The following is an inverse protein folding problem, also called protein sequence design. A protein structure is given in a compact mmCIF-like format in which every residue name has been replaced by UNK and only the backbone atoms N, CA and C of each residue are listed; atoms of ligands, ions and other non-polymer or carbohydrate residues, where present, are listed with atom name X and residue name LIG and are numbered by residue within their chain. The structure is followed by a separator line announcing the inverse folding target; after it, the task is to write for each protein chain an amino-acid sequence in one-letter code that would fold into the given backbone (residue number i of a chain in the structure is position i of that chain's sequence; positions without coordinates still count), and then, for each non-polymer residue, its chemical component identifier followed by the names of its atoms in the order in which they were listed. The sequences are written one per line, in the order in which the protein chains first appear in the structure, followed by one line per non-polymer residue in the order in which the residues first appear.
data_IF_552933078576
#
_entry.id   IF_552933078576
#
_cell.length_a   1.000
_cell.length_b   1.000
_cell.length_c   1.000
_cell.angle_alpha   90.00
_cell.angle_beta   90.00
_cell.angle_gamma   90.00
#
_symmetry.space_group_name_H-M   'P 1'
#
loop_
_entity.id
_entity.type
_entity.pdbx_description
1 polymer ?
#
# COMPACT_ATOMS: atom_id res chain seq x y z
N UNK A 1 16.19 55.22 -8.31
CA UNK A 1 15.11 55.53 -7.63
C UNK A 1 14.10 55.17 -8.32
N UNK A 2 14.31 54.92 -9.74
CA UNK A 2 13.09 53.96 -10.65
C UNK A 2 13.11 52.72 -10.55
N UNK A 3 13.86 52.23 -10.31
CA UNK A 3 14.28 50.42 -10.60
C UNK A 3 13.48 50.04 -9.07
N UNK A 4 13.73 50.98 -7.99
CA UNK A 4 12.85 50.30 -6.47
C UNK A 4 10.69 50.31 -6.48
N UNK A 5 10.69 51.65 -7.69
CA UNK A 5 9.03 51.60 -8.11
C UNK A 5 8.48 50.48 -9.00
N UNK A 6 9.48 50.46 -9.83
CA UNK A 6 9.08 48.96 -10.84
C UNK A 6 9.31 47.51 -9.83
N UNK A 7 9.89 47.34 -9.45
CA UNK A 7 10.10 46.08 -8.27
C UNK A 7 8.86 45.79 -7.48
N UNK A 8 8.51 47.05 -6.81
CA UNK A 8 7.37 46.88 -5.93
C UNK A 8 6.04 46.68 -6.84
N UNK A 9 5.85 47.43 -7.79
CA UNK A 9 4.61 47.25 -8.94
C UNK A 9 4.64 45.65 -9.62
N UNK A 10 5.45 45.30 -9.81
CA UNK A 10 5.81 43.60 -10.34
C UNK A 10 4.88 42.88 -8.89
N UNK A 11 5.64 43.10 -7.86
CA UNK A 11 5.49 42.17 -7.01
C UNK A 11 4.41 42.76 -6.09
N UNK A 12 3.51 43.63 -6.26
CA UNK A 12 1.98 43.63 -6.11
C UNK A 12 1.26 43.21 -7.23
N UNK A 13 1.48 43.03 -8.63
CA UNK A 13 0.93 42.57 -9.78
C UNK A 13 0.77 40.52 -9.37
N UNK A 14 2.02 40.32 -8.87
CA UNK A 14 1.98 39.00 -8.97
C UNK A 14 0.85 38.36 -7.44
N UNK A 15 1.12 39.50 -6.62
CA UNK A 15 0.20 38.94 -5.36
C UNK A 15 -1.29 39.02 -5.58
N UNK A 16 -1.40 40.55 -6.17
CA UNK A 16 -2.70 40.44 -6.60
C UNK A 16 -3.69 39.24 -7.62
N UNK A 17 -2.52 39.44 -8.72
CA UNK A 17 -3.18 37.87 -9.42
C UNK A 17 -3.75 36.73 -8.88
N UNK A 18 -2.56 36.09 -7.44
CA UNK A 18 -3.16 35.10 -7.17
C UNK A 18 -4.03 35.27 -5.87
N UNK A 19 -4.38 36.86 -5.32
CA UNK A 19 -5.78 36.64 -4.50
C UNK A 19 -6.80 36.93 -5.14
N UNK A 20 -7.06 37.09 -6.55
CA UNK A 20 -8.53 37.48 -7.53
C UNK A 20 -8.76 35.89 -8.03
N UNK A 21 -8.64 34.24 -7.74
CA UNK A 21 -8.87 33.24 -7.88
C UNK A 21 -9.55 33.25 -7.38
N UNK A 22 -11.38 33.02 -7.91
CA UNK A 22 -12.65 32.51 -7.25
C UNK A 22 -12.34 31.80 -6.10
N UNK A 23 -13.32 31.98 -5.13
CA UNK A 23 -12.61 30.58 -4.42
C UNK A 23 -13.32 29.16 -4.61
N UNK A 24 -14.05 29.25 -5.66
CA UNK A 24 -14.39 28.32 -5.87
C UNK A 24 -13.26 27.01 -6.52
N UNK A 25 -12.33 27.91 -7.16
CA UNK A 25 -11.43 27.33 -7.94
C UNK A 25 -10.29 26.80 -7.07
N UNK A 26 -10.06 27.43 -5.95
CA UNK A 26 -9.33 26.88 -4.72
C UNK A 26 -9.86 25.83 -3.62
N UNK A 27 -11.07 25.56 -4.27
CA UNK A 27 -11.98 24.40 -3.53
C UNK A 27 -11.51 23.05 -4.48
N UNK A 28 -11.91 23.29 -5.67
CA UNK A 28 -11.21 22.49 -6.91
C UNK A 28 -10.10 21.70 -6.70
N UNK A 29 -9.55 22.60 -6.62
CA UNK A 29 -7.59 22.44 -6.47
C UNK A 29 -7.59 21.21 -5.31
N UNK A 30 -8.28 22.15 -3.80
CA UNK A 30 -8.11 21.23 -2.90
C UNK A 30 -8.61 19.51 -3.20
N UNK A 31 -10.13 19.63 -3.80
CA UNK A 31 -10.83 18.36 -4.02
C UNK A 31 -10.22 17.35 -5.04
N UNK A 32 -9.50 18.34 -6.05
CA UNK A 32 -8.64 17.20 -6.77
C UNK A 32 -7.59 16.67 -6.31
N UNK A 33 -6.97 17.06 -5.74
CA UNK A 33 -5.84 17.13 -4.64
C UNK A 33 -6.27 15.92 -3.79
N UNK A 34 -6.70 16.20 -2.44
CA UNK A 34 -7.64 15.20 -1.81
C UNK A 34 -7.59 13.95 -2.83
N UNK A 35 -9.05 13.72 -3.74
CA UNK A 35 -9.28 12.71 -4.32
C UNK A 35 -8.20 11.77 -5.08
N UNK A 36 -7.26 12.83 -5.81
CA UNK A 36 -5.37 12.14 -6.35
C UNK A 36 -4.95 11.28 -5.23
N UNK A 37 -4.86 11.85 -4.04
CA UNK A 37 -4.15 11.09 -2.91
C UNK A 37 -4.96 10.09 -2.56
N UNK A 38 -6.36 10.18 -2.45
CA UNK A 38 -6.93 9.08 -1.69
C UNK A 38 -6.85 8.11 -2.94
N UNK A 39 -7.64 8.33 -4.36
CA UNK A 39 -6.99 7.47 -5.39
C UNK A 39 -5.34 6.54 -5.18
N UNK A 40 -4.70 7.52 -5.27
CA UNK A 40 -3.28 7.25 -4.76
C UNK A 40 -3.12 6.04 -3.90
N UNK A 41 -3.60 6.46 -2.98
CA UNK A 41 -3.72 5.43 -1.73
C UNK A 41 -4.33 3.90 -1.87
N UNK A 42 -5.29 4.05 -2.44
CA UNK A 42 -6.07 2.62 -2.66
C UNK A 42 -5.04 2.28 -4.45
N UNK A 43 -4.90 2.49 -5.19
CA UNK A 43 -4.26 2.06 -6.21
C UNK A 43 -3.63 0.75 -5.63
N UNK A 44 -3.98 -0.27 -6.20
CA UNK A 44 -2.99 -1.87 -5.86
C UNK A 44 -1.41 -1.99 -6.07
N UNK A 45 -0.51 -2.59 -5.54
CA UNK A 45 0.52 -2.32 -6.19
C UNK A 45 0.58 -3.65 -7.59
N UNK A 46 0.97 -2.93 -8.51
CA UNK A 46 1.23 -3.42 -10.01
C UNK A 46 1.67 -4.60 -9.80
N UNK A 47 1.44 -5.98 -10.11
CA UNK A 47 1.58 -7.40 -10.13
C UNK A 47 1.44 -7.68 -9.09
N UNK A 48 0.87 -7.35 -8.01
CA UNK A 48 0.58 -8.27 -6.81
C UNK A 48 -1.44 -8.93 -7.33
N UNK A 49 -1.26 -9.50 -7.31
CA UNK A 49 -2.82 -10.51 -7.20
C UNK A 49 -3.36 -10.42 -5.88
N UNK A 50 -4.65 -10.39 -5.76
CA UNK A 50 -5.70 -10.92 -4.73
C UNK A 50 -6.65 -11.59 -5.05
N UNK A 51 -6.97 -12.81 -4.32
CA UNK A 51 -7.61 -13.26 -3.46
C UNK A 51 -8.31 -13.29 -2.47
N UNK A 52 -9.36 -14.09 -2.43
CA UNK A 52 -10.65 -13.57 -1.33
C UNK A 52 -10.31 -15.43 -0.42
N UNK A 53 -10.57 -15.19 0.70
CA UNK A 53 -10.70 -16.06 1.84
C UNK A 53 -10.97 -17.91 1.15
N UNK A 54 -12.25 -18.03 0.64
CA UNK A 54 -12.88 -18.91 -0.11
C UNK A 54 -11.55 -19.44 -1.26
N UNK A 55 -11.47 -18.36 -2.11
CA UNK A 55 -10.14 -18.99 -2.79
C UNK A 55 -8.84 -19.44 -2.27
N UNK A 56 -8.40 -18.73 -1.10
CA UNK A 56 -7.47 -19.22 -0.33
C UNK A 56 -7.64 -20.78 0.20
N UNK A 57 -8.65 -20.98 0.49
CA UNK A 57 -9.07 -22.34 1.14
C UNK A 57 -8.92 -23.57 -0.36
N UNK A 58 -9.05 -22.99 -0.93
CA UNK A 58 -8.91 -24.38 -2.44
C UNK A 58 -6.89 -24.70 -2.65
N UNK A 59 -6.35 -23.50 -1.98
CA UNK A 59 -5.10 -23.33 -2.82
C UNK A 59 -3.84 -23.48 -1.21
N UNK A 60 -4.63 -24.16 -0.12
CA UNK A 60 -3.62 -24.18 1.17
C UNK A 60 -2.48 -25.34 0.98
N UNK A 61 -2.88 -26.61 -0.21
CA UNK A 61 -2.55 -27.75 -0.54
C UNK A 61 -1.01 -27.36 -1.65
N UNK A 62 -1.25 -26.40 -2.14
CA UNK A 62 -0.36 -26.58 -3.34
C UNK A 62 1.02 -25.95 -2.55
N UNK A 63 1.93 -26.79 -3.56
CA UNK A 63 3.52 -27.00 -2.70
C UNK A 63 4.20 -25.82 -3.23
N UNK A 64 3.43 -25.82 -4.26
CA UNK A 64 4.58 -24.40 -5.09
C UNK A 64 3.88 -22.94 -4.74
N UNK A 65 3.78 -22.68 -3.53
CA UNK A 65 2.91 -21.77 -2.75
C UNK A 65 3.43 -21.56 -1.36
N UNK A 66 3.88 -20.59 -0.98
CA UNK A 66 4.62 -20.30 0.59
C UNK A 66 3.03 -19.78 1.05
N UNK A 67 3.27 -19.86 2.30
CA UNK A 67 2.11 -18.51 2.83
C UNK A 67 2.54 -18.00 4.20
N UNK A 68 2.71 -16.69 4.11
CA UNK A 68 2.79 -16.02 5.26
C UNK A 68 2.02 -15.37 5.91
N UNK A 69 2.22 -15.49 7.10
CA UNK A 69 1.03 -14.04 8.01
C UNK A 69 1.74 -13.18 8.33
N UNK A 70 1.29 -12.11 7.89
CA UNK A 70 2.63 -11.00 8.98
C UNK A 70 2.15 -10.34 10.10
N UNK A 71 0.64 -10.80 10.62
CA UNK A 71 0.46 -10.22 12.03
C UNK A 71 1.34 -10.07 12.78
N UNK A 72 0.89 -9.95 14.45
CA UNK A 72 1.94 -9.91 15.86
C UNK A 72 2.42 -11.27 15.66
N UNK A 73 2.94 -11.48 16.63
CA UNK A 73 3.09 -13.22 17.00
C UNK A 73 2.02 -13.34 17.73
N UNK A 74 1.36 -12.15 18.82
CA UNK A 74 0.24 -12.52 19.79
C UNK A 74 -0.49 -12.62 18.84
N UNK A 75 -1.07 -12.62 17.62
CA UNK A 75 -2.26 -11.99 16.66
C UNK A 75 -2.10 -13.85 16.58
N UNK A 76 -0.90 -14.13 15.98
CA UNK A 76 -0.72 -15.68 15.29
C UNK A 76 -0.86 -16.38 16.26
N UNK A 77 -0.56 -16.21 17.54
CA UNK A 77 -0.63 -17.29 18.20
C UNK A 77 -2.26 -17.62 18.97
N UNK A 78 -3.15 -16.36 19.13
CA UNK A 78 -4.73 -16.27 19.65
C UNK A 78 -5.07 -17.11 18.37
N UNK A 79 -4.89 -17.27 17.32
CA UNK A 79 -5.88 -17.89 15.85
C UNK A 79 -4.82 -17.31 14.52
N UNK A 80 -4.86 -18.34 14.08
CA UNK A 80 -3.77 -18.97 12.48
C UNK A 80 -4.54 -19.73 11.57
N UNK A 81 -4.10 -19.91 10.34
CA UNK A 81 -4.15 -21.02 9.33
C UNK A 81 -2.99 -21.74 9.83
N UNK A 82 -3.11 -22.90 9.89
CA UNK A 82 -1.61 -23.80 9.84
C UNK A 82 -0.27 -24.02 9.00
N UNK A 83 -0.81 -23.18 7.85
CA UNK A 83 0.19 -23.51 6.49
C UNK A 83 0.66 -22.63 6.58
N UNK A 84 0.23 -21.50 7.20
CA UNK A 84 0.90 -20.35 7.20
C UNK A 84 2.00 -20.05 8.14
N UNK A 85 3.39 -19.62 7.53
CA UNK A 85 4.13 -19.46 8.47
C UNK A 85 4.26 -17.81 9.52
N UNK A 86 3.96 -17.56 10.43
CA UNK A 86 4.36 -16.02 10.80
C UNK A 86 5.71 -15.40 10.79
N UNK A 87 5.39 -14.23 9.91
CA UNK A 87 7.03 -13.13 9.53
C UNK A 87 6.53 -11.81 9.91
N UNK A 88 6.17 -11.10 10.89
CA UNK A 88 5.57 -10.02 11.57
C UNK A 88 5.98 -8.96 10.54
N UNK A 89 5.19 -8.32 9.74
CA UNK A 89 5.61 -7.59 9.00
C UNK A 89 6.72 -6.25 8.63
N UNK A 90 7.01 -5.89 10.44
CA UNK A 90 8.12 -5.35 11.15
C UNK A 90 9.61 -6.34 10.54
N UNK A 91 9.49 -7.45 10.74
CA UNK A 91 10.63 -8.12 10.36
C UNK A 91 11.34 -8.76 8.75
N UNK A 92 10.09 -8.30 8.06
CA UNK A 92 9.73 -8.27 6.62
C UNK A 92 10.98 -8.40 5.85
N UNK A 93 11.16 -7.08 5.78
CA UNK A 93 12.73 -6.82 4.89
C UNK A 93 14.17 -7.54 5.42
N UNK A 94 14.04 -7.99 7.01
CA UNK A 94 15.50 -9.01 6.82
C UNK A 94 14.82 -10.25 6.67
N UNK A 95 13.90 -10.69 6.80
CA UNK A 95 13.64 -12.13 6.60
C UNK A 95 13.09 -12.41 5.00
N UNK A 96 13.31 -11.62 4.00
CA UNK A 96 12.58 -11.85 2.84
C UNK A 96 13.82 -13.23 2.18
N UNK A 97 14.95 -13.48 2.16
CA UNK A 97 15.71 -14.32 1.94
C UNK A 97 15.08 -15.41 2.75
N UNK A 98 14.59 -15.72 3.50
CA UNK A 98 14.30 -17.40 3.84
C UNK A 98 12.80 -17.72 2.94
N UNK A 99 12.58 -16.27 1.81
CA UNK A 99 11.30 -17.36 0.83
C UNK A 99 12.29 -17.43 -0.24
N UNK A 100 11.40 -18.47 -0.74
CA UNK A 100 12.14 -19.02 -2.36
C UNK A 100 11.45 -17.91 -3.01
N UNK A 101 11.94 -17.13 -3.76
CA UNK A 101 11.59 -16.22 -5.51
C UNK A 101 11.06 -17.12 -6.06
N UNK A 102 11.03 -18.62 -6.46
CA UNK A 102 10.20 -19.47 -7.17
C UNK A 102 9.14 -19.70 -7.13
N UNK A 103 8.73 -19.74 -5.90
CA UNK A 103 7.04 -20.11 -5.50
C UNK A 103 6.36 -18.93 -5.31
N UNK A 104 5.21 -18.86 -5.18
CA UNK A 104 4.50 -17.90 -5.19
C UNK A 104 4.35 -18.06 -3.52
N UNK A 105 4.23 -16.16 -3.53
CA UNK A 105 3.88 -16.09 -1.78
C UNK A 105 2.84 -15.57 -1.36
N UNK A 106 1.98 -15.88 -1.14
CA UNK A 106 0.35 -16.07 -0.51
C UNK A 106 0.72 -15.34 0.94
N UNK A 107 0.03 -14.07 1.01
CA UNK A 107 0.27 -13.29 2.01
C UNK A 107 -1.39 -12.94 2.97
N UNK A 108 -1.21 -13.22 4.23
CA UNK A 108 -2.28 -12.97 4.88
C UNK A 108 -2.20 -11.71 6.10
N UNK A 109 -2.93 -10.88 6.90
CA UNK A 109 -2.93 -10.34 8.13
C UNK A 109 -4.31 -10.28 8.72
N UNK A 110 -4.87 -9.58 9.62
CA UNK A 110 -6.43 -9.02 10.14
C UNK A 110 -6.75 -9.12 9.00
N UNK A 111 -6.84 -7.72 8.02
CA UNK A 111 -8.21 -6.90 7.49
C UNK A 111 -7.67 -6.55 6.15
N UNK A 112 -6.07 -6.91 5.34
CA UNK A 112 -5.93 -6.89 4.47
C UNK A 112 -4.81 -5.83 4.02
N UNK A 113 -3.98 -4.71 4.95
CA UNK A 113 -3.98 -3.65 4.68
C UNK A 113 -2.19 -3.99 5.08
N UNK A 114 -2.51 -4.59 5.94
CA UNK A 114 -0.70 -4.99 6.27
C UNK A 114 -0.23 -6.49 5.17
N UNK A 115 -0.88 -6.87 5.06
CA UNK A 115 -0.35 -7.92 3.32
C UNK A 115 -0.29 -7.25 2.46
N UNK A 116 -1.68 -5.96 2.14
CA UNK A 116 -0.99 -5.30 0.78
C UNK A 116 0.55 -4.33 1.04
N UNK A 117 1.14 -3.91 2.30
CA UNK A 117 2.23 -3.51 2.54
C UNK A 117 3.25 -4.44 2.55
N UNK A 118 3.08 -5.31 2.66
CA UNK A 118 4.20 -6.66 2.98
C UNK A 118 4.43 -7.35 1.62
N UNK A 119 3.64 -7.10 0.21
CA UNK A 119 3.21 -7.58 -1.00
C UNK A 119 4.33 -6.55 -1.76
N UNK A 120 4.37 -5.43 -1.27
CA UNK A 120 4.82 -3.90 -1.92
C UNK A 120 6.28 -4.12 -1.57
N UNK A 121 6.77 -4.56 -0.64
CA UNK A 121 7.90 -4.97 0.14
C UNK A 121 8.70 -6.38 -0.23
N UNK A 122 8.20 -7.57 -0.78
CA UNK A 122 8.19 -8.33 -1.32
C UNK A 122 8.46 -8.48 -3.09
N UNK A 123 7.45 -7.30 -3.89
CA UNK A 123 7.67 -7.16 -4.91
C UNK A 123 9.01 -6.14 -5.07
N UNK A 124 9.65 -5.48 -4.26
CA UNK A 124 10.54 -4.51 -4.84
C UNK A 124 11.97 -5.42 -3.87
N UNK A 125 12.00 -6.63 -3.29
CA UNK A 125 13.06 -7.81 -2.82
C UNK A 125 12.63 -8.48 -4.06
N UNK A 126 12.42 -8.32 -5.78
CA UNK A 126 12.53 -9.47 -7.10
C UNK A 126 11.59 -10.59 -6.96
N UNK A 127 10.39 -10.67 -6.01
CA UNK A 127 9.44 -11.82 -6.14
C UNK A 127 8.44 -11.38 -7.29
N UNK A 128 8.66 -12.40 -8.24
CA UNK A 128 7.25 -12.11 -9.23
C UNK A 128 5.76 -12.11 -8.72
N UNK A 129 5.60 -13.74 -7.92
CA UNK A 129 4.51 -13.96 -7.96
C UNK A 129 3.63 -14.00 -6.01
N UNK A 130 3.08 -13.06 -6.24
CA UNK A 130 3.04 -12.27 -4.80
C UNK A 130 1.12 -12.25 -5.09
N UNK A 131 0.66 -12.88 -3.67
CA UNK A 131 -0.65 -12.82 -3.42
C UNK A 131 -0.96 -12.23 -2.56
N UNK A 132 -2.56 -11.33 -2.56
CA UNK A 132 -2.54 -10.75 -1.46
C UNK A 132 -4.02 -11.20 -0.64
N UNK A 133 -4.29 -11.62 0.16
CA UNK A 133 -5.21 -12.31 1.01
C UNK A 133 -6.34 -11.19 1.17
N UNK A 134 -7.20 -10.41 0.54
CA UNK A 134 -8.69 -9.50 0.83
C UNK A 134 -9.27 -9.62 1.90
N UNK A 135 -9.42 -8.88 2.44
CA UNK A 135 -10.20 -9.22 3.99
C UNK A 135 -9.27 -9.70 5.29
N UNK A 136 -8.42 -10.41 4.80
CA UNK A 136 -7.47 -11.46 5.76
C UNK A 136 -8.29 -11.78 6.79
N UNK A 137 -7.67 -11.98 8.06
CA UNK A 137 -8.29 -13.11 9.11
C UNK A 137 -9.23 -12.86 9.68
N UNK A 138 -10.13 -11.38 8.94
CA UNK A 138 -11.46 -11.03 9.30
C UNK A 138 -12.68 -11.61 8.26
N UNK A 139 -12.55 -12.24 6.95
CA UNK A 139 -12.86 -13.02 6.21
C UNK A 139 -12.80 -14.67 6.17
N UNK A 140 -11.82 -15.02 6.78
CA UNK A 140 -11.38 -16.28 6.98
C UNK A 140 -12.54 -17.05 8.07
#
# INVERSE_FOLDING_TARGET
MVAIKIWSQIFNIKLYGVMSMPNWLFYIVIIAVVLWLVLRRFGGVKGVQTITASELKNQLKDKNKQFIDVRTPGEYKSRHIREFKNIPLHQLPQKVNQLSKDKEVVVICQSGMRSARACKILKQNGFEKVTNVKGGMNAW
#
